data_IF_244812432442
#
_entry.id   IF_244812432442
#
_cell.length_a   1.000
_cell.length_b   1.000
_cell.length_c   1.000
_cell.angle_alpha   90.00
_cell.angle_beta   90.00
_cell.angle_gamma   90.00
#
_symmetry.space_group_name_H-M   'P 1'
#
loop_
_entity.id
_entity.type
_entity.pdbx_description
1 polymer ?
#
# COMPACT_ATOMS: atom_id res chain seq x y z
N UNK A 1 80.74 9.22 -31.93
CA UNK A 1 80.49 10.81 -31.41
C UNK A 1 79.12 11.26 -31.46
N UNK A 2 79.05 11.23 -30.47
CA UNK A 2 79.07 12.27 -29.35
C UNK A 2 78.52 13.34 -30.20
N UNK A 3 77.12 14.16 -30.08
CA UNK A 3 76.91 15.34 -29.25
C UNK A 3 75.13 14.88 -28.73
N UNK A 4 74.87 14.99 -26.94
CA UNK A 4 73.74 15.26 -26.30
C UNK A 4 73.83 16.90 -26.32
N UNK A 5 72.24 16.94 -26.76
CA UNK A 5 72.25 18.58 -25.81
C UNK A 5 70.73 18.28 -25.28
N UNK A 6 70.79 18.47 -23.73
CA UNK A 6 69.72 18.69 -23.01
C UNK A 6 69.48 19.97 -23.06
N UNK A 7 67.96 20.28 -23.65
CA UNK A 7 67.42 21.46 -22.82
C UNK A 7 65.87 20.76 -22.03
N UNK A 8 66.26 21.18 -20.66
CA UNK A 8 65.07 21.13 -19.75
C UNK A 8 64.35 22.70 -19.55
N UNK A 9 62.98 22.33 -19.94
CA UNK A 9 61.87 23.31 -19.48
C UNK A 9 61.12 22.70 -18.42
N UNK A 10 60.83 22.98 -17.07
CA UNK A 10 60.05 22.49 -16.30
C UNK A 10 58.53 22.33 -16.62
N UNK A 11 57.51 21.99 -15.79
CA UNK A 11 56.14 21.37 -16.13
C UNK A 11 55.04 22.71 -16.43
N UNK A 12 54.18 22.41 -17.61
CA UNK A 12 52.74 22.69 -17.54
C UNK A 12 52.13 21.69 -16.50
N UNK A 13 51.11 21.91 -15.60
CA UNK A 13 50.56 21.09 -14.68
C UNK A 13 49.03 20.38 -15.27
N UNK A 14 49.11 19.11 -15.37
CA UNK A 14 48.62 18.41 -16.17
C UNK A 14 47.16 18.12 -14.73
N UNK A 15 45.88 18.89 -15.38
CA UNK A 15 44.94 18.65 -14.67
C UNK A 15 44.39 17.24 -14.48
N UNK A 16 44.71 16.18 -13.26
CA UNK A 16 44.45 15.16 -13.50
C UNK A 16 42.87 15.05 -13.48
N UNK A 17 42.35 14.85 -14.44
CA UNK A 17 41.27 14.44 -14.54
C UNK A 17 40.78 12.54 -13.84
N UNK A 18 40.21 12.67 -12.95
CA UNK A 18 40.43 11.92 -12.34
C UNK A 18 39.45 11.41 -12.64
N UNK A 19 38.96 10.20 -13.02
CA UNK A 19 38.47 9.17 -13.93
C UNK A 19 37.90 8.73 -12.93
N UNK A 20 36.75 9.10 -12.12
CA UNK A 20 35.65 8.29 -11.30
C UNK A 20 35.61 6.85 -11.59
N UNK A 21 36.04 6.20 -10.59
CA UNK A 21 36.13 4.39 -11.54
C UNK A 21 34.61 4.44 -11.38
N UNK A 22 34.04 3.84 -11.99
CA UNK A 22 32.45 3.44 -12.41
C UNK A 22 32.64 1.55 -11.42
N UNK A 23 31.99 2.38 -10.14
CA UNK A 23 31.63 1.48 -9.30
C UNK A 23 30.87 0.55 -9.81
N UNK A 24 30.58 -0.55 -10.82
CA UNK A 24 29.77 -1.00 -10.90
C UNK A 24 28.33 -1.46 -10.15
N UNK A 25 27.33 -1.31 -10.47
CA UNK A 25 26.10 -1.35 -8.99
C UNK A 25 26.58 -2.93 -8.07
N UNK A 26 26.53 -2.34 -6.97
CA UNK A 26 27.05 -3.63 -6.08
C UNK A 26 25.93 -4.87 -6.41
N UNK A 27 26.76 -5.89 -7.30
CA UNK A 27 26.08 -7.10 -8.06
C UNK A 27 25.71 -8.04 -6.89
N UNK A 28 24.90 -7.75 -5.77
CA UNK A 28 24.03 -8.84 -4.46
C UNK A 28 22.46 -7.49 -4.18
N UNK A 29 21.63 -8.00 -4.52
CA UNK A 29 20.31 -7.41 -3.76
C UNK A 29 20.66 -7.55 -2.69
N UNK A 30 20.30 -6.38 -1.55
CA UNK A 30 20.20 -5.95 -0.32
C UNK A 30 19.85 -7.54 0.51
N UNK A 31 21.01 -7.28 1.21
CA UNK A 31 21.02 -9.00 2.03
C UNK A 31 19.97 -8.05 3.15
N UNK A 32 19.65 -7.35 3.98
CA UNK A 32 18.57 -6.99 4.77
C UNK A 32 17.50 -6.93 4.08
N UNK A 33 16.29 -6.94 4.67
CA UNK A 33 14.96 -6.74 4.60
C UNK A 33 15.10 -5.13 4.87
N UNK A 34 15.36 -4.52 5.66
CA UNK A 34 15.51 -2.92 5.82
C UNK A 34 15.81 -2.14 4.64
N UNK A 35 17.51 -3.19 4.08
CA UNK A 35 17.76 -2.23 2.83
C UNK A 35 17.31 -2.39 1.41
N UNK A 36 16.36 -3.51 1.34
CA UNK A 36 15.48 -4.10 0.15
C UNK A 36 14.17 -2.77 0.72
N UNK A 37 13.51 -2.46 1.67
CA UNK A 37 12.86 -1.60 2.23
C UNK A 37 13.20 0.09 1.95
N UNK A 38 14.48 0.33 2.09
CA UNK A 38 14.75 1.49 1.51
C UNK A 38 14.99 1.92 -0.08
N UNK A 39 15.44 0.76 -0.61
CA UNK A 39 15.50 0.49 -2.40
C UNK A 39 14.27 0.81 -2.54
N UNK A 40 12.94 0.28 -2.09
CA UNK A 40 11.60 0.54 -2.37
C UNK A 40 10.96 1.86 -2.00
N UNK A 41 11.36 2.44 -1.10
CA UNK A 41 11.35 3.33 -0.52
C UNK A 41 11.90 4.94 -1.45
N UNK A 42 12.90 4.64 -1.71
CA UNK A 42 13.67 5.66 -2.26
C UNK A 42 13.42 5.66 -4.01
N UNK A 43 12.56 4.31 -4.18
CA UNK A 43 11.71 4.30 -5.64
C UNK A 43 10.52 4.93 -6.14
N UNK A 44 9.76 4.65 -5.10
CA UNK A 44 8.80 5.45 -4.52
C UNK A 44 8.91 7.04 -4.58
N UNK A 45 9.56 7.49 -3.73
CA UNK A 45 9.80 9.02 -3.82
C UNK A 45 10.29 9.55 -4.72
N UNK A 46 10.24 9.71 -5.56
CA UNK A 46 10.34 10.33 -7.32
C UNK A 46 10.65 11.68 -7.44
N UNK A 47 10.20 12.68 -6.55
CA UNK A 47 10.78 14.05 -6.13
C UNK A 47 11.65 13.95 -5.20
N UNK A 48 12.13 12.60 -4.39
CA UNK A 48 13.17 13.04 -3.49
C UNK A 48 13.08 13.46 -2.31
N UNK A 49 12.20 13.72 -2.00
CA UNK A 49 11.76 15.13 -0.66
C UNK A 49 12.31 14.15 0.69
N UNK A 50 12.67 12.76 0.76
CA UNK A 50 12.80 11.85 1.86
C UNK A 50 11.10 11.74 2.51
N UNK A 51 10.06 12.00 1.78
CA UNK A 51 8.95 11.86 2.44
C UNK A 51 8.07 11.09 1.19
N UNK A 52 6.91 10.31 1.59
CA UNK A 52 6.09 10.02 0.42
C UNK A 52 4.56 10.23 0.92
N UNK A 53 4.13 11.15 -0.95
CA UNK A 53 2.68 11.45 -0.94
C UNK A 53 1.79 10.24 -1.13
N UNK A 54 0.72 10.74 -1.10
CA UNK A 54 -0.55 9.10 -0.93
C UNK A 54 -0.22 9.28 -2.49
N UNK A 55 -0.25 10.42 -3.60
CA UNK A 55 0.31 10.10 -5.41
C UNK A 55 1.30 9.33 -5.06
N UNK A 56 2.52 9.28 -4.74
CA UNK A 56 3.30 8.40 -4.96
C UNK A 56 3.66 7.23 -4.78
N UNK A 57 2.75 6.90 -3.28
CA UNK A 57 2.27 5.17 -3.02
C UNK A 57 1.18 5.02 -4.06
N UNK A 58 0.18 6.07 -4.30
CA UNK A 58 -0.45 5.11 -5.68
C UNK A 58 -0.12 4.79 -6.83
N UNK A 59 1.39 5.03 -7.33
CA UNK A 59 1.79 4.70 -8.43
C UNK A 59 2.77 3.78 -8.36
N UNK A 60 3.47 3.95 -7.12
CA UNK A 60 4.11 2.24 -7.28
C UNK A 60 3.58 1.20 -6.44
N UNK A 61 2.21 1.50 -6.28
CA UNK A 61 1.02 0.44 -6.05
C UNK A 61 -0.01 0.00 -7.73
N UNK A 62 0.40 -1.21 -8.09
CA UNK A 62 -0.03 -1.40 -9.06
C UNK A 62 -0.53 -2.56 -9.12
N UNK A 63 -2.25 -3.07 -9.19
CA UNK A 63 -2.92 -3.86 -9.26
C UNK A 63 -2.17 -4.81 -10.16
N UNK A 64 -2.69 -6.15 -9.82
CA UNK A 64 -2.25 -7.04 -10.83
C UNK A 64 -2.38 -6.97 -12.10
N UNK A 65 -3.26 -6.59 -12.81
CA UNK A 65 -3.98 -6.06 -13.73
C UNK A 65 -3.18 -5.23 -14.27
N UNK A 66 -2.78 -4.28 -13.81
CA UNK A 66 -1.85 -2.76 -14.39
C UNK A 66 -2.60 -1.55 -14.28
N UNK A 67 -3.83 -2.14 -13.96
CA UNK A 67 -4.57 -0.60 -13.39
C UNK A 67 -4.21 0.15 -12.07
N UNK A 68 -4.68 1.09 -11.99
CA UNK A 68 -3.99 2.43 -10.85
C UNK A 68 -4.34 1.71 -9.77
N UNK A 69 -3.90 1.61 -8.32
CA UNK A 69 -4.77 1.27 -7.51
C UNK A 69 -5.22 2.55 -6.76
N UNK A 70 -6.54 2.22 -6.18
CA UNK A 70 -7.08 2.87 -5.94
C UNK A 70 -7.12 3.82 -4.63
N UNK A 71 -7.16 5.15 -5.07
CA UNK A 71 -6.52 5.99 -4.24
C UNK A 71 -6.98 6.32 -2.78
N UNK A 72 -8.50 5.86 -2.48
CA UNK A 72 -9.19 6.07 -1.38
C UNK A 72 -8.61 4.73 -0.55
N UNK A 73 -8.22 3.42 -1.16
CA UNK A 73 -7.63 2.57 -0.76
C UNK A 73 -6.08 2.87 0.07
N UNK A 74 -5.50 3.72 -0.83
CA UNK A 74 -4.16 4.17 -0.24
C UNK A 74 -4.54 4.94 0.99
N UNK A 75 -5.48 6.15 0.92
CA UNK A 75 -5.52 7.08 2.15
C UNK A 75 -6.51 5.92 3.03
N UNK A 76 -7.05 4.99 3.08
CA UNK A 76 -7.40 4.28 4.09
C UNK A 76 -6.27 3.60 4.35
N UNK A 77 -5.52 2.92 4.17
CA UNK A 77 -4.38 2.50 4.23
C UNK A 77 -3.56 3.02 5.84
N UNK A 78 -3.26 4.39 4.78
CA UNK A 78 -2.43 5.18 6.22
C UNK A 78 -3.65 6.23 7.12
N UNK A 79 -4.47 6.13 6.58
CA UNK A 79 -5.34 6.33 8.28
C UNK A 79 -5.56 5.34 9.09
N UNK A 80 -5.47 3.89 8.88
CA UNK A 80 -5.55 2.82 9.68
C UNK A 80 -4.24 2.75 10.39
N UNK A 81 -2.99 3.67 10.04
CA UNK A 81 -1.82 3.42 11.04
C UNK A 81 -1.79 4.45 12.02
N UNK A 82 -2.37 5.69 10.92
CA UNK A 82 -2.98 7.30 12.22
C UNK A 82 -3.26 7.01 13.35
N UNK A 83 -4.23 6.51 14.04
CA UNK A 83 -5.34 6.20 14.89
C UNK A 83 -4.97 5.52 16.37
N UNK A 84 -3.66 5.78 16.57
CA UNK A 84 -3.94 5.39 17.66
C UNK A 84 -2.33 4.46 18.74
N UNK A 85 -1.04 4.64 17.51
CA UNK A 85 0.35 4.19 18.46
C UNK A 85 1.48 4.36 17.51
N UNK A 86 1.46 4.91 16.02
CA UNK A 86 2.07 5.05 15.26
C UNK A 86 1.82 5.95 14.41
N UNK A 87 1.32 7.45 14.76
CA UNK A 87 0.88 8.37 13.71
C UNK A 87 1.49 8.28 12.65
N UNK A 88 1.02 8.13 11.82
CA UNK A 88 1.74 7.83 9.96
C UNK A 88 2.53 9.29 9.64
N UNK A 89 2.22 10.22 10.31
CA UNK A 89 2.39 11.83 10.41
C UNK A 89 2.73 12.05 11.53
N UNK A 90 3.94 12.08 12.15
CA UNK A 90 3.80 12.99 13.05
C UNK A 90 3.33 14.61 13.45
N UNK A 91 3.39 15.20 12.31
CA UNK A 91 2.79 16.53 12.40
C UNK A 91 1.53 16.60 11.08
N UNK A 92 0.21 15.80 11.42
CA UNK A 92 -0.49 15.45 10.11
C UNK A 92 -0.35 16.09 8.44
N UNK A 93 0.99 15.90 8.09
CA UNK A 93 0.96 16.57 6.47
C UNK A 93 0.58 15.87 5.92
N UNK A 94 0.01 14.50 5.67
CA UNK A 94 -0.27 13.30 5.08
C UNK A 94 0.73 12.71 4.38
N UNK A 95 2.29 12.97 4.65
CA UNK A 95 3.19 12.63 4.25
C UNK A 95 3.99 11.34 4.92
N UNK A 96 4.43 10.60 4.33
CA UNK A 96 5.09 9.12 5.18
C UNK A 96 6.55 9.28 5.62
N UNK A 97 7.06 9.18 5.78
CA UNK A 97 8.37 9.00 6.71
C UNK A 97 8.98 7.31 6.07
N UNK A 98 10.20 7.07 6.10
CA UNK A 98 10.72 6.01 6.09
C UNK A 98 10.20 4.84 7.03
N UNK A 99 10.44 5.33 8.47
CA UNK A 99 9.94 4.63 9.38
C UNK A 99 8.41 3.86 9.50
N UNK A 100 7.46 5.01 9.25
CA UNK A 100 6.25 4.94 8.67
C UNK A 100 6.06 4.01 7.31
N UNK A 101 6.78 4.11 6.48
CA UNK A 101 6.90 3.22 5.00
C UNK A 101 7.04 1.97 5.12
N UNK A 102 7.51 1.72 6.35
CA UNK A 102 8.51 -0.02 6.42
C UNK A 102 7.23 -0.29 7.92
N UNK A 103 6.36 -0.27 8.52
CA UNK A 103 5.31 -0.07 8.94
C UNK A 103 3.90 -0.57 7.56
N UNK A 104 3.85 0.23 6.87
CA UNK A 104 3.13 0.52 5.59
C UNK A 104 3.41 -0.83 4.68
N UNK A 105 4.56 -1.19 4.50
CA UNK A 105 4.81 -2.09 3.11
C UNK A 105 4.42 -3.32 3.88
N UNK A 106 5.06 -3.63 5.26
CA UNK A 106 4.75 -4.70 5.54
C UNK A 106 3.13 -5.19 6.03
N UNK A 107 2.67 -4.28 6.14
CA UNK A 107 1.01 -4.31 6.19
C UNK A 107 0.65 -4.92 4.42
N UNK A 108 0.83 -3.96 3.51
CA UNK A 108 0.67 -4.67 1.88
C UNK A 108 1.55 -5.60 1.95
N UNK A 109 1.95 -6.45 2.32
CA UNK A 109 2.77 -7.34 2.13
C UNK A 109 2.41 -8.83 2.89
N UNK A 110 1.57 -8.51 4.34
CA UNK A 110 0.72 -9.03 4.99
C UNK A 110 -0.99 -9.35 3.83
N UNK A 111 -1.05 -8.16 3.79
CA UNK A 111 -2.35 -8.08 2.74
C UNK A 111 -2.58 -8.61 1.32
N UNK A 112 -1.25 -8.87 0.77
CA UNK A 112 -0.82 -9.48 -0.69
C UNK A 112 -0.80 -10.70 -0.02
N UNK A 113 -0.27 -11.61 0.91
CA UNK A 113 0.12 -12.88 0.98
C UNK A 113 -1.44 -13.48 1.61
N UNK A 114 -2.36 -12.51 1.96
CA UNK A 114 -3.84 -12.84 2.54
C UNK A 114 -4.41 -13.44 1.40
N UNK A 115 -4.36 -12.14 0.54
CA UNK A 115 -5.19 -12.10 -1.26
C UNK A 115 -4.70 -13.30 -1.68
N UNK A 116 -3.39 -13.75 -1.74
CA UNK A 116 -2.94 -14.53 -2.78
C UNK A 116 -3.13 -16.38 -2.14
N UNK A 117 -3.71 -16.31 -0.99
CA UNK A 117 -3.94 -17.12 0.26
C UNK A 117 -5.69 -17.53 -0.29
N UNK A 118 -6.32 -16.80 -0.93
CA UNK A 118 -7.87 -16.69 -1.31
C UNK A 118 -7.89 -16.57 -2.40
N UNK A 119 -7.22 -16.00 -3.50
CA UNK A 119 -7.24 -16.33 -4.97
C UNK A 119 -6.79 -17.39 -5.11
N UNK A 120 -7.62 -18.69 -5.25
CA UNK A 120 -7.33 -19.85 -5.72
C UNK A 120 -6.77 -20.29 -6.87
N UNK A 121 -7.61 -19.76 -8.45
CA UNK A 121 -7.35 -19.91 -9.69
C UNK A 121 -6.18 -19.18 -9.70
N UNK A 122 -6.11 -18.43 -9.25
CA UNK A 122 -4.80 -17.31 -9.56
C UNK A 122 -5.14 -16.67 -10.47
N UNK A 123 -6.06 -15.79 -10.40
CA UNK A 123 -6.82 -14.93 -11.52
C UNK A 123 -6.17 -13.26 -11.10
N UNK A 124 -5.66 -13.26 -10.33
CA UNK A 124 -5.36 -11.96 -9.83
C UNK A 124 -6.77 -11.09 -9.72
N UNK A 125 -7.40 -12.19 -9.42
CA UNK A 125 -8.69 -11.79 -8.42
C UNK A 125 -9.20 -12.25 -7.34
N UNK A 126 -10.47 -11.51 -6.82
CA UNK A 126 -11.43 -12.53 -5.81
C UNK A 126 -12.74 -12.53 -6.03
N UNK A 127 -12.83 -13.64 -7.04
CA UNK A 127 -14.81 -13.98 -7.29
C UNK A 127 -15.52 -14.12 -6.14
N UNK A 128 -16.51 -14.27 -6.25
CA UNK A 128 -17.55 -14.22 -5.12
C UNK A 128 -17.34 -15.20 -4.27
N UNK A 129 -17.78 -16.36 -4.53
CA UNK A 129 -17.34 -17.83 -3.35
C UNK A 129 -15.96 -17.52 -2.73
N UNK A 130 -14.56 -17.01 -3.41
CA UNK A 130 -13.10 -16.41 -2.78
C UNK A 130 -13.72 -15.59 -1.84
N UNK A 131 -14.28 -14.34 -2.05
CA UNK A 131 -14.72 -13.59 -1.03
C UNK A 131 -15.40 -14.00 0.16
N UNK A 132 -16.44 -14.77 0.11
CA UNK A 132 -17.26 -15.54 1.19
C UNK A 132 -16.04 -16.23 1.66
N UNK A 133 -15.64 -17.01 1.45
CA UNK A 133 -14.41 -17.79 1.78
C UNK A 133 -13.48 -16.93 2.83
N UNK A 134 -12.76 -16.25 2.24
CA UNK A 134 -12.41 -14.80 2.83
C UNK A 134 -13.16 -14.38 4.29
N UNK A 135 -14.21 -13.74 4.40
CA UNK A 135 -14.87 -12.89 4.78
C UNK A 135 -15.16 -14.58 6.42
N UNK A 136 -15.60 -15.39 5.69
CA UNK A 136 -15.87 -16.68 6.65
C UNK A 136 -14.48 -16.48 7.43
N UNK A 137 -13.38 -17.10 6.78
CA UNK A 137 -12.42 -17.19 7.28
C UNK A 137 -11.65 -15.65 8.26
N UNK A 138 -12.41 -14.69 8.55
CA UNK A 138 -12.25 -13.26 9.04
C UNK A 138 -13.01 -12.97 10.43
N UNK A 139 -14.21 -14.65 9.98
CA UNK A 139 -15.20 -14.45 11.49
C UNK A 139 -16.09 -13.83 10.78
N UNK A 140 -16.33 -13.34 9.93
CA UNK A 140 -17.59 -12.45 9.25
C UNK A 140 -18.35 -13.59 8.26
N UNK A 141 -19.83 -13.79 9.44
CA UNK A 141 -21.01 -14.22 8.83
C UNK A 141 -21.76 -13.73 8.11
N UNK A 142 -21.49 -13.11 6.40
CA UNK A 142 -22.39 -12.66 5.80
C UNK A 142 -23.20 -12.76 5.18
N UNK A 143 -24.61 -12.20 4.59
CA UNK A 143 -25.34 -13.17 3.74
C UNK A 143 -25.17 -13.31 2.34
N UNK A 144 -25.36 -13.81 1.26
CA UNK A 144 -24.88 -13.93 0.26
C UNK A 144 -25.30 -12.58 -0.39
N UNK A 145 -26.65 -12.18 0.01
CA UNK A 145 -27.06 -10.96 -0.56
C UNK A 145 -26.73 -9.57 -0.26
N UNK A 146 -25.42 -9.49 0.96
CA UNK A 146 -24.86 -8.53 1.33
C UNK A 146 -23.45 -8.17 0.77
N UNK A 147 -23.05 -9.76 0.51
CA UNK A 147 -21.84 -9.95 -0.22
C UNK A 147 -21.64 -9.61 -1.93
N UNK A 148 -22.97 -9.65 -2.61
CA UNK A 148 -23.48 -9.10 -3.84
C UNK A 148 -23.75 -7.98 -3.54
N UNK A 149 -24.11 -7.13 -2.68
CA UNK A 149 -24.30 -5.91 -2.37
C UNK A 149 -22.74 -4.78 -2.43
N UNK A 150 -22.18 -5.43 -1.48
CA UNK A 150 -20.33 -5.10 -1.39
C UNK A 150 -19.54 -4.97 -2.42
N UNK A 151 -19.72 -6.41 -2.97
CA UNK A 151 -18.53 -6.51 -4.13
C UNK A 151 -19.21 -5.18 -5.23
N UNK A 152 -20.64 -5.23 -5.76
CA UNK A 152 -21.09 -4.27 -6.75
C UNK A 152 -21.21 -2.98 -6.30
N UNK A 153 -20.63 -2.65 -4.85
CA UNK A 153 -20.31 -1.06 -4.41
C UNK A 153 -18.61 -0.63 -4.68
N UNK A 154 -17.78 -1.35 -4.86
CA UNK A 154 -16.66 -1.59 -4.50
C UNK A 154 -15.81 -1.82 -6.28
N UNK A 155 -16.87 -2.39 -6.88
CA UNK A 155 -16.50 -2.95 -8.07
C UNK A 155 -16.35 -1.04 -9.30
N UNK A 156 -15.61 -0.62 -9.24
CA UNK A 156 -15.42 0.18 -9.93
C UNK A 156 -15.30 0.10 -11.47
N UNK A 157 -14.81 -0.66 -11.49
CA UNK A 157 -15.28 -1.69 -13.42
C UNK A 157 -16.44 -1.57 -13.77
N UNK A 158 -17.21 -2.06 -12.97
CA UNK A 158 -18.50 -2.51 -13.19
C UNK A 158 -19.47 -0.83 -13.66
N UNK A 159 -18.70 -0.12 -14.28
CA UNK A 159 -19.71 0.91 -14.73
C UNK A 159 -20.24 0.30 -16.40
N UNK A 160 -19.33 -0.89 -16.72
CA UNK A 160 -19.64 -1.50 -17.64
C UNK A 160 -20.80 -2.67 -17.19
N UNK A 161 -21.82 -3.16 -18.04
CA UNK A 161 -22.96 -4.34 -17.94
C UNK A 161 -22.30 -5.60 -18.03
N UNK A 162 -20.74 -5.41 -17.67
CA UNK A 162 -20.30 -7.32 -18.25
C UNK A 162 -19.23 -6.98 -17.08
N UNK A 163 -19.08 -6.42 -15.91
CA UNK A 163 -18.64 -6.43 -14.47
C UNK A 163 -18.61 -7.82 -13.94
N UNK A 164 -17.61 -8.90 -14.19
CA UNK A 164 -17.42 -10.26 -14.19
C UNK A 164 -17.97 -10.44 -11.83
N UNK A 165 -17.90 -9.36 -11.49
CA UNK A 165 -18.27 -9.94 -10.34
C UNK A 165 -16.92 -10.05 -9.59
N UNK A 166 -15.67 -9.39 -10.15
CA UNK A 166 -14.38 -10.15 -9.06
C UNK A 166 -14.17 -8.70 -8.77
N UNK A 167 -13.28 -8.96 -7.60
CA UNK A 167 -12.88 -8.21 -6.94
C UNK A 167 -10.98 -8.13 -7.12
N UNK A 168 -10.50 -6.98 -7.50
CA UNK A 168 -9.32 -6.44 -7.56
C UNK A 168 -8.28 -6.20 -5.79
N UNK A 169 -7.57 -6.05 -6.03
CA UNK A 169 -6.82 -6.34 -4.57
C UNK A 169 -7.06 -5.34 -3.60
N UNK A 170 -6.73 -3.99 -4.20
CA UNK A 170 -7.07 -2.71 -4.04
C UNK A 170 -8.52 -3.06 -3.35
N UNK A 171 -9.65 -2.93 -4.11
CA UNK A 171 -11.04 -3.20 -3.37
C UNK A 171 -11.33 -4.70 -2.57
N UNK A 172 -10.68 -5.54 -2.91
CA UNK A 172 -10.37 -6.37 -1.58
C UNK A 172 -10.15 -5.80 -0.34
N UNK A 173 -8.78 -5.37 -0.31
CA UNK A 173 -8.29 -4.26 1.34
C UNK A 173 -9.48 -3.86 1.52
N UNK A 174 -9.93 -2.44 0.51
CA UNK A 174 -11.32 -1.56 1.19
C UNK A 174 -12.01 -2.27 1.62
N UNK A 175 -13.03 -3.69 0.87
CA UNK A 175 -14.20 -4.52 1.69
C UNK A 175 -13.35 -5.03 2.96
N UNK A 176 -13.03 -5.38 3.11
CA UNK A 176 -12.15 -6.17 4.38
C UNK A 176 -12.00 -4.84 5.82
N UNK A 177 -11.28 -4.08 5.19
CA UNK A 177 -11.19 -2.76 6.50
C UNK A 177 -13.04 -2.34 6.80
N UNK A 178 -13.28 -1.57 5.30
CA UNK A 178 -14.72 -1.45 5.22
C UNK A 178 -15.87 -2.06 6.49
N UNK A 179 -15.55 -3.41 6.45
CA UNK A 179 -16.05 -4.23 6.60
C UNK A 179 -15.57 -4.56 8.65
N UNK A 180 -14.88 -4.59 8.96
CA UNK A 180 -13.91 -4.81 9.89
C UNK A 180 -14.16 -3.42 10.76
N UNK A 181 -14.04 -2.02 10.21
CA UNK A 181 -14.45 -0.60 11.05
C UNK A 181 -15.78 -0.36 11.79
N UNK A 182 -16.46 -1.06 10.54
CA UNK A 182 -18.43 -1.23 10.75
C UNK A 182 -18.52 -1.89 11.77
N UNK A 183 -17.85 -3.29 11.44
CA UNK A 183 -18.03 -4.35 12.69
C UNK A 183 -18.01 -3.88 14.31
N UNK A 184 -16.48 -3.31 14.16
CA UNK A 184 -16.47 -3.07 15.43
C UNK A 184 -17.12 -1.37 15.85
N UNK A 185 -17.54 -0.89 14.88
CA UNK A 185 -18.62 0.18 15.50
C UNK A 185 -19.79 -0.08 16.03
N UNK A 186 -20.59 -1.21 14.94
CA UNK A 186 -21.61 -2.08 15.55
C UNK A 186 -21.33 -2.72 17.24
N UNK A 187 -20.70 -3.69 17.28
CA UNK A 187 -20.43 -4.21 18.72
C UNK A 187 -20.17 -3.09 19.62
N UNK A 188 -19.53 -1.81 19.55
CA UNK A 188 -19.68 -0.83 20.63
C UNK A 188 -21.29 -0.75 21.14
N UNK A 189 -21.64 -0.83 19.96
CA UNK A 189 -23.42 -0.46 20.27
C UNK A 189 -24.29 -2.10 20.88
N UNK A 190 -23.73 -3.27 20.45
CA UNK A 190 -24.18 -4.12 20.69
C UNK A 190 -23.26 -4.92 21.34
N UNK A 191 -22.72 -4.35 22.78
CA UNK A 191 -22.00 -5.07 23.82
C UNK A 191 -22.46 -6.78 24.51
N UNK A 192 -23.96 -7.01 24.44
CA UNK A 192 -24.34 -8.14 24.67
C UNK A 192 -24.24 -9.56 23.46
N UNK A 193 -23.90 -8.75 22.21
CA UNK A 193 -23.49 -9.84 21.09
C UNK A 193 -24.69 -10.23 20.79
N UNK A 194 -25.83 -9.71 20.70
CA UNK A 194 -27.50 -10.37 20.52
C UNK A 194 -27.54 -10.17 18.77
N UNK A 195 -26.63 -9.66 18.03
CA UNK A 195 -26.54 -9.20 16.49
C UNK A 195 -27.57 -8.00 16.19
N UNK A 196 -28.19 -7.54 17.15
CA UNK A 196 -29.33 -6.40 16.76
C UNK A 196 -28.91 -5.25 17.81
N UNK A 197 -28.70 -4.21 17.64
CA UNK A 197 -29.18 -3.40 18.44
C UNK A 197 -29.88 -1.54 18.24
N UNK A 198 -30.64 -1.45 18.97
CA UNK A 198 -30.97 -0.17 19.07
C UNK A 198 -30.61 1.53 18.99
N UNK A 199 -30.58 2.17 18.57
CA UNK A 199 -29.79 3.06 17.95
C UNK A 199 -30.41 4.50 18.45
N UNK A 200 -29.94 5.52 18.53
CA UNK A 200 -30.86 6.74 18.31
C UNK A 200 -30.54 7.24 17.43
N UNK A 201 -31.39 8.36 16.53
CA UNK A 201 -30.92 8.96 15.91
C UNK A 201 -29.97 9.84 15.13
N UNK A 202 -29.58 10.81 16.26
CA UNK A 202 -28.31 11.41 16.42
C UNK A 202 -26.98 10.37 16.19
N UNK A 203 -27.02 8.90 17.04
CA UNK A 203 -25.84 8.28 17.46
C UNK A 203 -25.91 7.34 16.29
N UNK A 204 -26.67 7.16 15.04
CA UNK A 204 -27.04 6.65 14.16
C UNK A 204 -25.90 7.56 13.07
N UNK A 205 -25.89 8.59 13.26
CA UNK A 205 -25.57 9.94 12.42
C UNK A 205 -24.09 9.79 12.66
N UNK A 206 -23.59 10.17 14.04
CA UNK A 206 -22.06 10.32 14.82
C UNK A 206 -21.85 8.82 14.26
N UNK A 207 -22.32 7.55 13.86
CA UNK A 207 -21.42 6.31 13.81
C UNK A 207 -21.27 6.25 12.30
N UNK A 208 -22.45 6.92 11.19
CA UNK A 208 -22.28 7.11 9.89
C UNK A 208 -21.14 8.09 9.59
N UNK A 209 -20.78 9.25 10.26
CA UNK A 209 -19.95 10.07 9.95
C UNK A 209 -18.53 9.81 10.65
N UNK A 210 -18.72 9.22 11.58
CA UNK A 210 -17.28 8.70 12.34
C UNK A 210 -16.41 7.53 11.24
N UNK A 211 -16.91 6.51 10.49
CA UNK A 211 -16.67 5.17 9.42
C UNK A 211 -16.76 5.68 8.37
N UNK A 212 -16.79 7.20 7.95
CA UNK A 212 -16.53 7.51 6.81
C UNK A 212 -14.81 8.23 6.93
#
# INVERSE_FOLDING_TARGET
MAYNQNYQQQPYGQQQYQQGAYQPPPTAPPQTPEASLRYWFDAVDSDHSGQLSTEELQRALINGDWSPFNIETVRLMMNMFDTGKFRISSDNSGLITFPEFAGLWKYIEDWRSCFQAFDRDRSGYIDFSELKTAMHSFGYNLSDNFLQLIIKKYDKRGKNPQGRGDVSFDNFVQIAVTVKSLTDAFKRIDREGKGYATIAYEQFLELVVSNR
#
